data_IF_595816432346
#
_entry.id   IF_595816432346
#
_cell.length_a   1.000
_cell.length_b   1.000
_cell.length_c   1.000
_cell.angle_alpha   90.00
_cell.angle_beta   90.00
_cell.angle_gamma   90.00
#
_symmetry.space_group_name_H-M   'P 1'
#
loop_
_entity.id
_entity.type
_entity.pdbx_description
1 polymer ?
#
# COMPACT_ATOMS: atom_id res chain seq x y z
N UNK A 1 -20.23 -3.87 40.56
CA UNK A 1 -18.95 -3.93 40.40
C UNK A 1 -18.50 -4.61 40.00
N UNK A 2 -18.32 -5.75 39.26
CA UNK A 2 -17.33 -7.14 38.89
C UNK A 2 -17.73 -7.00 37.61
N UNK A 3 -18.25 -6.20 36.73
CA UNK A 3 -18.47 -6.45 35.29
C UNK A 3 -17.84 -5.21 34.34
N UNK A 4 -16.86 -4.13 35.22
CA UNK A 4 -15.93 -2.85 34.68
C UNK A 4 -14.37 -3.24 34.25
N UNK A 5 -14.49 -4.52 34.80
CA UNK A 5 -12.92 -4.90 34.65
C UNK A 5 -12.20 -5.93 33.31
N UNK A 6 -13.37 -6.65 33.08
CA UNK A 6 -13.07 -7.45 31.78
C UNK A 6 -12.63 -6.87 30.34
N UNK A 7 -12.24 -5.43 29.97
CA UNK A 7 -12.03 -4.83 29.02
C UNK A 7 -10.87 -3.96 28.63
N UNK A 8 -9.95 -4.37 28.86
CA UNK A 8 -8.64 -4.39 28.07
C UNK A 8 -7.97 -5.97 27.63
N UNK A 9 -8.76 -6.38 26.82
CA UNK A 9 -8.14 -7.68 26.11
C UNK A 9 -6.95 -6.86 25.34
N UNK A 10 -6.24 -7.44 25.86
CA UNK A 10 -4.54 -7.31 25.47
C UNK A 10 -4.43 -7.78 23.99
N UNK A 11 -3.92 -7.03 23.04
CA UNK A 11 -4.05 -6.98 22.16
C UNK A 11 -2.07 -7.91 21.47
N UNK A 12 -2.31 -9.01 21.11
CA UNK A 12 -1.64 -9.75 21.44
C UNK A 12 -0.33 -9.61 20.82
N UNK A 13 1.28 -9.93 21.31
CA UNK A 13 2.34 -9.45 20.90
C UNK A 13 2.53 -9.92 18.96
N UNK A 14 2.34 -10.93 18.62
CA UNK A 14 2.04 -11.44 17.40
C UNK A 14 1.63 -10.31 16.53
N UNK A 15 0.56 -9.65 17.07
CA UNK A 15 -0.68 -8.48 15.86
C UNK A 15 0.47 -7.82 15.69
N UNK A 16 1.46 -7.28 16.52
CA UNK A 16 2.36 -5.73 16.23
C UNK A 16 3.57 -6.42 15.21
N UNK A 17 3.91 -7.67 15.41
CA UNK A 17 4.79 -8.24 14.67
C UNK A 17 4.33 -8.23 13.36
N UNK A 18 2.84 -8.63 12.21
CA UNK A 18 2.17 -8.99 11.29
C UNK A 18 2.19 -6.96 10.89
N UNK A 19 1.47 -6.30 11.71
CA UNK A 19 1.58 -4.65 11.64
C UNK A 19 2.94 -4.76 11.18
N UNK A 20 4.41 -4.81 11.73
CA UNK A 20 5.60 -4.53 11.16
C UNK A 20 5.70 -4.90 9.93
N UNK A 21 5.47 -6.20 9.83
CA UNK A 21 5.64 -7.23 8.58
C UNK A 21 5.25 -6.17 7.53
N UNK A 22 3.68 -5.87 7.21
CA UNK A 22 3.27 -5.47 6.57
C UNK A 22 2.97 -4.24 6.15
N UNK A 23 3.70 -3.24 7.81
CA UNK A 23 4.16 -1.89 6.66
C UNK A 23 5.50 -1.81 6.26
N UNK A 24 6.27 -2.73 6.46
CA UNK A 24 7.75 -2.85 5.49
C UNK A 24 7.35 -2.95 4.15
N UNK A 25 6.90 -3.46 4.15
CA UNK A 25 6.75 -4.43 2.87
C UNK A 25 5.59 -3.85 2.18
N UNK A 26 4.53 -2.87 2.47
CA UNK A 26 3.87 -1.73 1.90
C UNK A 26 4.59 -0.27 1.83
N UNK A 27 5.48 0.13 2.54
CA UNK A 27 6.26 1.08 2.17
C UNK A 27 7.55 0.44 1.48
N UNK A 28 7.55 -0.63 1.50
CA UNK A 28 8.92 -0.80 0.03
C UNK A 28 8.59 -0.86 -1.18
N UNK A 29 7.07 -1.26 -1.40
CA UNK A 29 5.90 -1.30 -2.31
C UNK A 29 5.83 -0.07 -3.32
N UNK A 30 6.24 0.76 -2.37
CA UNK A 30 6.02 2.31 -2.64
C UNK A 30 6.77 3.38 -3.14
N UNK A 31 7.74 2.85 -1.98
CA UNK A 31 9.39 3.55 -2.64
C UNK A 31 9.80 3.28 -3.51
N UNK A 32 9.48 1.64 -4.10
CA UNK A 32 9.59 0.77 -4.94
C UNK A 32 9.21 1.58 -6.51
N UNK A 33 7.87 2.65 -6.65
CA UNK A 33 7.40 3.07 -7.30
C UNK A 33 7.81 4.42 -8.09
N UNK A 34 8.66 4.97 -6.75
CA UNK A 34 9.26 6.51 -7.36
C UNK A 34 10.98 5.90 -7.68
N UNK A 35 10.91 4.57 -7.41
CA UNK A 35 12.40 4.55 -7.79
C UNK A 35 11.92 3.81 -9.15
N UNK A 36 10.85 3.29 -9.55
CA UNK A 36 10.76 2.85 -10.95
C UNK A 36 10.17 3.96 -12.21
N UNK A 37 10.06 4.98 -11.21
CA UNK A 37 9.63 6.53 -12.16
C UNK A 37 10.48 6.94 -12.68
N UNK A 38 11.44 6.72 -11.81
CA UNK A 38 13.12 7.39 -11.93
C UNK A 38 13.98 6.91 -12.75
N UNK A 39 13.77 5.50 -12.67
CA UNK A 39 14.09 4.71 -13.79
C UNK A 39 13.80 4.85 -14.96
N UNK A 40 12.48 4.95 -15.61
CA UNK A 40 11.55 5.68 -16.47
C UNK A 40 12.20 6.93 -17.18
N UNK A 41 12.61 7.58 -16.24
CA UNK A 41 13.04 8.96 -16.77
C UNK A 41 14.50 8.40 -17.33
N UNK A 42 15.14 7.74 -15.85
CA UNK A 42 16.36 7.69 -17.11
C UNK A 42 16.66 7.14 -18.17
N UNK A 43 15.46 6.42 -18.77
CA UNK A 43 15.61 5.18 -20.13
C UNK A 43 15.37 6.04 -20.74
N UNK A 44 14.70 7.49 -20.70
CA UNK A 44 14.05 8.45 -21.64
C UNK A 44 12.50 7.78 -22.03
N UNK A 45 12.21 7.05 -21.15
CA UNK A 45 10.82 6.31 -21.67
C UNK A 45 9.21 7.42 -22.05
N UNK A 46 8.40 7.17 -22.50
CA UNK A 46 7.65 7.86 -22.61
C UNK A 46 6.31 8.18 -21.36
N UNK A 47 6.43 9.25 -21.10
CA UNK A 47 5.41 9.80 -19.84
C UNK A 47 4.72 8.94 -19.37
N UNK A 48 3.77 8.54 -20.38
CA UNK A 48 2.60 7.44 -19.97
C UNK A 48 3.02 6.24 -19.33
N UNK A 49 3.75 6.14 -19.37
CA UNK A 49 4.39 5.14 -18.87
C UNK A 49 4.70 5.17 -17.41
N UNK A 50 4.65 6.23 -16.68
CA UNK A 50 4.89 6.09 -15.30
C UNK A 50 3.14 5.79 -14.74
N UNK A 51 2.25 6.20 -15.55
CA UNK A 51 0.95 5.44 -14.51
C UNK A 51 0.78 4.18 -15.06
N UNK A 52 1.25 3.44 -15.90
CA UNK A 52 1.41 2.11 -15.89
C UNK A 52 1.92 1.10 -15.37
N UNK A 53 3.02 1.97 -14.72
CA UNK A 53 3.52 1.59 -13.29
C UNK A 53 2.39 -0.01 -12.52
N UNK A 54 1.25 1.69 -12.28
CA UNK A 54 0.24 1.07 -10.94
C UNK A 54 -0.73 0.32 -12.38
N UNK A 55 -0.73 0.13 -13.19
CA UNK A 55 -1.86 -0.50 -14.52
C UNK A 55 -1.19 -2.38 -13.91
N UNK A 56 0.06 -2.18 -14.13
CA UNK A 56 1.09 -3.00 -14.23
C UNK A 56 1.07 -4.03 -12.80
N UNK A 57 0.82 -3.21 -11.58
CA UNK A 57 1.03 -3.71 -10.50
C UNK A 57 -0.18 -4.30 -9.93
N UNK A 58 -1.18 -3.63 -10.30
CA UNK A 58 -2.90 -3.90 -10.33
C UNK A 58 -3.00 -5.01 -11.18
N UNK A 59 -2.47 -5.14 -12.47
CA UNK A 59 -3.52 -6.16 -13.17
C UNK A 59 -2.76 -7.64 -12.59
N UNK A 60 -1.89 -7.32 -11.71
CA UNK A 60 -1.70 -9.16 -10.93
C UNK A 60 -3.03 -9.16 -10.11
N UNK A 61 -3.45 -8.37 -9.19
CA UNK A 61 -4.57 -8.51 -8.55
C UNK A 61 -5.93 -8.63 -9.44
N UNK A 62 -6.28 -8.23 -10.30
CA UNK A 62 -7.14 -9.16 -10.89
C UNK A 62 -7.01 -10.42 -11.73
N UNK A 63 -5.79 -10.67 -12.38
CA UNK A 63 -5.35 -11.58 -12.70
C UNK A 63 -5.51 -12.77 -11.93
N UNK A 64 -4.98 -13.40 -10.77
CA UNK A 64 -4.43 -14.12 -9.60
C UNK A 64 -6.24 -13.97 -8.97
N UNK A 65 -6.95 -12.65 -8.77
CA UNK A 65 -8.16 -12.83 -7.67
C UNK A 65 -8.23 -14.30 -7.06
N UNK A 66 -8.83 -15.08 -8.51
CA UNK A 66 -9.61 -16.27 -8.02
C UNK A 66 -8.35 -17.32 -7.17
N UNK A 67 -7.00 -17.16 -7.60
CA UNK A 67 -6.42 -17.98 -6.82
C UNK A 67 -4.96 -17.97 -5.44
N UNK A 68 -5.28 -16.49 -5.51
CA UNK A 68 -4.42 -16.11 -3.92
C UNK A 68 -5.01 -16.35 -3.00
N UNK A 69 -6.88 -16.57 -2.68
CA UNK A 69 -7.30 -16.80 -1.96
C UNK A 69 -7.21 -18.66 -1.53
N UNK A 70 -6.65 -19.43 -2.95
CA UNK A 70 -6.60 -20.49 -2.05
C UNK A 70 -5.48 -20.85 -2.01
N UNK A 71 -4.19 -19.94 -2.56
CA UNK A 71 -3.16 -20.34 -2.31
C UNK A 71 -2.93 -19.85 -0.98
N UNK A 72 -3.20 -18.79 0.05
CA UNK A 72 -3.29 -18.16 1.15
C UNK A 72 -3.83 -19.67 2.25
N UNK A 73 -5.22 -20.09 1.77
CA UNK A 73 -5.48 -21.04 2.49
C UNK A 73 -4.78 -22.50 2.60
N UNK A 74 -3.58 -22.50 1.75
CA UNK A 74 -3.23 -24.09 1.24
C UNK A 74 -2.31 -23.99 2.42
N UNK A 75 -1.66 -23.27 3.08
CA UNK A 75 -0.37 -22.82 3.92
C UNK A 75 -0.89 -22.04 5.06
N UNK A 76 0.84 -22.39 6.25
CA UNK A 76 0.27 -21.73 7.06
C UNK A 76 0.27 -20.02 6.87
N UNK A 77 0.05 -18.45 7.10
CA UNK A 77 -0.31 -17.34 6.43
C UNK A 77 1.42 -17.19 6.77
N UNK A 78 2.07 -17.05 7.60
CA UNK A 78 3.32 -16.53 7.58
C UNK A 78 4.48 -17.06 6.52
N UNK A 79 3.74 -18.31 6.18
CA UNK A 79 4.81 -18.72 4.74
C UNK A 79 4.37 -17.98 3.89
N UNK A 80 2.95 -17.78 3.45
CA UNK A 80 2.37 -17.00 2.37
C UNK A 80 2.97 -15.92 2.52
N UNK A 81 2.90 -14.83 3.14
CA UNK A 81 3.60 -13.85 3.39
C UNK A 81 5.12 -13.56 3.23
N UNK A 82 5.87 -14.87 4.02
CA UNK A 82 7.31 -14.45 3.73
C UNK A 82 7.65 -14.38 1.92
N UNK A 83 6.73 -15.80 1.22
CA UNK A 83 7.00 -16.34 0.01
C UNK A 83 6.50 -14.89 -1.22
N UNK A 84 5.27 -14.33 -0.57
CA UNK A 84 5.28 -12.88 -1.17
C UNK A 84 6.04 -11.86 -1.61
N UNK A 85 6.78 -11.84 0.13
CA UNK A 85 7.61 -10.55 -0.12
C UNK A 85 9.23 -11.47 -0.90
N UNK A 86 9.21 -12.37 -0.89
CA UNK A 86 10.60 -13.11 -1.76
C UNK A 86 9.85 -12.90 -3.20
N UNK A 87 8.54 -12.87 -3.41
CA UNK A 87 8.26 -12.82 -4.92
C UNK A 87 8.77 -11.28 -5.14
N UNK A 88 8.12 -10.21 -4.27
CA UNK A 88 8.68 -8.90 -4.03
C UNK A 88 10.36 -8.54 -4.38
N UNK A 89 11.34 -9.13 -3.67
CA UNK A 89 12.34 -9.45 -3.79
C UNK A 89 13.19 -9.47 -5.20
N UNK A 90 12.15 -10.61 -5.86
CA UNK A 90 12.47 -10.79 -7.41
C UNK A 90 12.76 -9.47 -7.90
N UNK A 91 11.51 -8.98 -7.97
CA UNK A 91 10.85 -8.05 -8.71
C UNK A 91 11.72 -7.20 -8.36
N UNK A 92 11.97 -5.99 -7.30
CA UNK A 92 13.11 -5.54 -6.91
C UNK A 92 14.27 -5.62 -7.63
N UNK A 93 15.12 -7.00 -7.48
CA UNK A 93 16.39 -7.61 -7.77
C UNK A 93 16.45 -7.46 -9.61
N UNK A 94 15.35 -7.80 -10.64
CA UNK A 94 14.79 -7.24 -11.70
C UNK A 94 15.60 -6.12 -12.47
N UNK A 95 15.06 -5.55 -10.98
CA UNK A 95 14.43 -4.07 -11.95
C UNK A 95 15.94 -3.03 -11.40
N UNK A 96 16.82 -4.05 -10.26
CA UNK A 96 18.35 -3.89 -9.94
C UNK A 96 19.52 -3.89 -11.46
N UNK A 97 18.94 -5.28 -11.46
CA UNK A 97 20.10 -6.05 -12.68
C UNK A 97 19.19 -5.32 -14.25
N UNK A 98 18.57 -4.07 -14.13
CA UNK A 98 18.10 -3.36 -15.63
C UNK A 98 16.96 -3.99 -16.53
N UNK A 99 16.53 -4.77 -15.81
CA UNK A 99 14.82 -5.03 -16.35
C UNK A 99 14.10 -4.11 -16.24
N UNK A 100 13.03 -4.13 -17.60
CA UNK A 100 12.22 -3.28 -17.97
C UNK A 100 11.39 -2.97 -16.57
N UNK A 101 11.37 -1.08 -16.15
CA UNK A 101 10.60 -1.06 -14.87
C UNK A 101 9.21 -1.90 -15.10
N UNK A 102 8.42 -1.15 -15.89
CA UNK A 102 6.89 -2.12 -16.17
C UNK A 102 7.17 -3.96 -15.08
N UNK A 103 7.61 -4.36 -16.17
CA UNK A 103 8.05 -5.62 -15.99
C UNK A 103 8.25 -6.25 -14.87
N UNK A 104 9.46 -5.59 -14.12
CA UNK A 104 9.79 -5.67 -12.68
C UNK A 104 8.95 -4.98 -11.68
N UNK A 105 8.07 -4.08 -11.73
CA UNK A 105 6.85 -3.95 -10.89
C UNK A 105 5.58 -4.75 -11.45
N UNK A 106 5.24 -5.17 -12.27
CA UNK A 106 4.58 -6.05 -12.24
C UNK A 106 4.99 -7.35 -11.14
N UNK A 107 6.02 -8.08 -11.60
CA UNK A 107 6.22 -9.27 -10.86
C UNK A 107 5.99 -9.03 -9.09
N UNK A 108 6.47 -7.36 -8.69
CA UNK A 108 6.18 -7.49 -7.54
C UNK A 108 4.84 -6.84 -7.16
N UNK A 109 3.94 -6.72 -8.08
CA UNK A 109 2.16 -6.50 -7.81
C UNK A 109 1.70 -8.00 -7.95
N UNK A 110 2.76 -8.94 -8.44
CA UNK A 110 2.10 -10.36 -8.16
C UNK A 110 2.28 -10.78 -6.43
N UNK A 111 4.03 -10.31 -6.01
CA UNK A 111 3.65 -10.75 -4.45
C UNK A 111 2.79 -9.94 -3.94
N UNK A 112 2.60 -9.12 -4.21
CA UNK A 112 1.58 -7.98 -3.31
C UNK A 112 0.09 -8.54 -3.45
N UNK A 113 -0.03 -9.19 -5.04
CA UNK A 113 -1.66 -9.33 -4.89
C UNK A 113 -1.66 -11.26 -4.01
N UNK A 114 -0.48 -11.65 -3.71
CA UNK A 114 -0.70 -13.36 -3.00
C UNK A 114 -0.73 -12.52 -1.24
N UNK A 115 0.35 -11.15 -1.20
CA UNK A 115 0.15 -11.39 0.35
C UNK A 115 -1.25 -10.55 0.99
N UNK A 116 -1.70 -9.87 0.04
CA UNK A 116 -2.85 -9.48 0.39
C UNK A 116 -4.20 -10.79 1.19
N UNK A 117 -4.51 -11.60 0.76
CA UNK A 117 -5.56 -12.45 1.90
C UNK A 117 -4.71 -13.22 2.36
N UNK A 118 -3.58 -13.47 2.46
CA UNK A 118 -2.75 -13.60 4.01
C UNK A 118 -2.76 -12.79 4.93
N UNK A 119 -2.65 -11.40 4.93
CA UNK A 119 -2.70 -10.08 5.83
C UNK A 119 -4.09 -10.01 6.17
N UNK A 120 -5.17 -10.25 5.27
CA UNK A 120 -6.67 -9.79 5.95
C UNK A 120 -6.86 -11.67 7.06
N UNK A 121 -6.60 -12.41 6.15
CA UNK A 121 -6.83 -13.96 6.50
C UNK A 121 -6.28 -14.52 8.31
N UNK A 122 -4.94 -13.85 8.37
CA UNK A 122 -4.10 -14.41 9.81
C UNK A 122 -5.04 -13.40 11.15
N UNK A 123 -5.62 -11.98 10.58
CA UNK A 123 -6.18 -11.55 11.32
C UNK A 123 -7.49 -12.11 11.85
N UNK A 124 -8.48 -12.99 11.50
CA UNK A 124 -9.67 -13.78 12.06
C UNK A 124 -9.35 -15.30 12.30
N UNK A 125 -7.96 -15.69 12.06
CA UNK A 125 -7.32 -16.85 12.72
C UNK A 125 -6.94 -16.42 13.41
N UNK A 126 -6.15 -15.04 14.03
CA UNK A 126 -5.26 -14.93 15.30
C UNK A 126 -5.99 -14.27 16.37
N UNK A 127 -6.99 -13.44 16.03
CA UNK A 127 -7.56 -12.45 16.28
C UNK A 127 -9.04 -12.98 16.91
N UNK A 128 -9.82 -12.45 18.62
CA UNK A 128 -11.17 -12.65 19.30
C UNK A 128 -11.67 -12.10 17.97
N UNK A 129 -13.08 -12.22 17.62
CA UNK A 129 -14.07 -10.90 16.72
C UNK A 129 -13.98 -9.59 17.57
N UNK A 130 -13.87 -9.51 18.83
CA UNK A 130 -14.28 -8.73 19.45
C UNK A 130 -12.75 -7.74 18.85
N UNK A 131 -12.04 -8.13 18.62
CA UNK A 131 -10.80 -7.16 18.53
C UNK A 131 -10.56 -6.72 16.53
N UNK A 132 -11.52 -7.85 15.80
CA UNK A 132 -11.42 -7.64 14.66
C UNK A 132 -11.04 -5.94 13.61
N UNK A 133 -12.46 -5.37 14.06
CA UNK A 133 -13.10 -3.97 13.63
C UNK A 133 -11.72 -3.44 13.91
N UNK A 134 -11.01 -3.18 15.31
CA UNK A 134 -9.64 -2.53 15.92
C UNK A 134 -8.54 -2.68 15.06
N UNK A 135 -8.33 -3.95 15.10
CA UNK A 135 -7.20 -4.23 14.05
C UNK A 135 -7.17 -3.72 12.67
N UNK A 136 -8.21 -4.24 11.86
CA UNK A 136 -8.63 -3.82 10.52
C UNK A 136 -8.10 -1.98 10.44
N UNK A 137 -9.02 -1.49 11.37
CA UNK A 137 -8.51 -0.22 11.58
C UNK A 137 -7.12 0.23 11.31
N UNK A 138 -6.20 -0.14 12.18
CA UNK A 138 -5.01 -0.45 12.52
C UNK A 138 -4.13 -0.55 11.43
N UNK A 139 -4.84 -1.83 10.49
CA UNK A 139 -4.01 -2.62 9.44
C UNK A 139 -4.70 -1.66 8.54
N UNK A 140 -5.24 -0.81 8.16
CA UNK A 140 -5.75 -0.07 6.87
C UNK A 140 -4.77 1.45 7.06
N UNK A 141 -5.02 1.99 8.41
CA UNK A 141 -4.18 2.96 8.57
C UNK A 141 -2.64 2.86 8.93
N UNK A 142 -2.17 1.86 9.19
CA UNK A 142 -0.84 1.53 8.34
C UNK A 142 -0.67 1.56 7.02
N UNK A 143 -1.27 0.77 5.86
CA UNK A 143 -1.16 0.53 5.49
C UNK A 143 -1.57 1.94 4.00
N UNK A 144 -2.66 2.99 4.83
CA UNK A 144 -2.42 4.35 3.76
C UNK A 144 -0.97 5.16 4.66
N UNK A 145 -0.59 5.30 5.77
CA UNK A 145 1.21 5.60 6.09
C UNK A 145 1.84 5.14 5.75
N UNK A 146 2.21 3.92 5.19
CA UNK A 146 3.11 3.34 4.56
C UNK A 146 3.04 3.11 3.15
N UNK A 147 1.97 4.17 2.18
CA UNK A 147 1.80 4.26 0.91
C UNK A 147 2.79 5.80 0.54
N UNK A 148 2.19 6.03 1.67
CA UNK A 148 2.84 7.98 1.64
C UNK A 148 3.72 7.76 2.04
N UNK A 149 4.91 7.37 2.93
CA UNK A 149 5.94 7.55 3.88
C UNK A 149 7.00 6.65 2.73
N UNK A 150 6.15 5.91 2.46
CA UNK A 150 7.24 4.98 0.88
C UNK A 150 7.28 5.68 -0.18
N UNK A 151 6.31 6.56 -1.03
CA UNK A 151 6.91 7.73 -1.85
C UNK A 151 7.37 8.74 -0.93
N UNK A 152 7.29 9.33 -0.09
CA UNK A 152 8.60 10.10 0.60
C UNK A 152 10.01 9.33 0.68
N UNK A 153 9.69 8.55 1.08
CA UNK A 153 11.19 7.71 1.13
C UNK A 153 11.85 7.62 -0.24
N UNK A 154 11.10 7.28 -1.08
CA UNK A 154 11.68 6.83 -2.27
C UNK A 154 11.99 7.95 -3.14
N UNK A 155 11.20 9.22 -3.22
CA UNK A 155 11.31 10.38 -3.36
C UNK A 155 12.83 10.79 -2.83
N UNK A 156 13.05 10.90 -1.62
CA UNK A 156 14.35 11.34 -0.61
C UNK A 156 15.45 10.53 -1.34
N UNK A 157 15.41 9.35 -1.41
CA UNK A 157 16.67 8.35 -2.27
C UNK A 157 17.25 9.07 -3.18
N UNK A 158 16.10 9.66 -4.18
CA UNK A 158 16.64 9.63 -5.72
C UNK A 158 17.08 11.12 -5.27
N UNK A 159 16.88 11.87 -3.98
CA UNK A 159 17.44 13.66 -4.19
C UNK A 159 19.09 12.80 -4.54
N UNK A 160 19.82 14.31 -5.14
CA UNK A 160 21.26 13.99 -5.56
C UNK A 160 22.31 14.32 -4.25
N UNK A 161 21.56 15.44 -3.24
CA UNK A 161 22.26 15.36 -2.35
C UNK A 161 22.49 13.86 -1.13
N UNK A 162 21.69 13.52 -0.95
CA UNK A 162 21.49 12.44 0.14
C UNK A 162 21.81 11.19 -0.70
N UNK A 163 21.69 10.92 -2.13
CA UNK A 163 21.91 9.90 -3.38
C UNK A 163 23.70 9.81 -3.13
N UNK A 164 24.51 10.69 -3.60
CA UNK A 164 25.87 11.33 -3.82
C UNK A 164 26.47 10.81 -2.32
N UNK A 165 25.63 11.12 -1.08
CA UNK A 165 26.61 10.61 0.16
C UNK A 165 26.51 9.55 0.34
N UNK A 166 25.33 8.79 0.37
CA UNK A 166 25.32 6.87 0.41
C UNK A 166 26.13 6.48 -0.56
N UNK A 167 26.47 6.89 -1.87
CA UNK A 167 27.21 6.00 -2.64
C UNK A 167 28.44 6.53 -1.86
N UNK A 168 28.30 7.24 -1.30
CA UNK A 168 30.44 7.79 -1.45
C UNK A 168 30.66 7.32 0.13
N UNK A 169 29.53 5.94 1.18
CA UNK A 169 29.84 5.42 1.35
C UNK A 169 30.64 4.08 1.11
N UNK A 170 32.07 3.93 1.17
CA UNK A 170 32.84 2.64 0.62
C UNK A 170 32.54 1.59 1.75
N UNK A 171 32.06 0.46 1.64
CA UNK A 171 32.08 -0.30 2.51
C UNK A 171 34.08 -1.37 2.38
N UNK A 172 34.39 -0.74 3.35
CA UNK A 172 35.81 -1.35 2.91
C UNK A 172 36.22 -3.13 3.23
N UNK A 173 36.33 -3.29 1.90
CA UNK A 173 36.80 -4.83 1.51
C UNK A 173 35.68 -5.31 0.53
N UNK A 174 34.63 -4.85 0.40
CA UNK A 174 33.48 -5.27 -0.62
C UNK A 174 32.91 -4.11 -1.20
N UNK A 175 33.11 -4.67 -3.01
CA UNK A 175 32.81 -4.08 -3.87
C UNK A 175 31.26 -4.73 -4.03
N UNK A 176 30.34 -3.21 -3.77
CA UNK A 176 29.19 -3.80 -3.78
C UNK A 176 27.98 -3.40 -5.05
N UNK A 177 28.84 -3.44 -5.84
CA UNK A 177 28.48 -3.09 -7.57
C UNK A 177 27.10 -1.84 -7.50
N UNK A 178 27.35 -1.22 -6.34
CA UNK A 178 26.59 0.04 -6.73
C UNK A 178 27.20 1.16 -7.12
N UNK A 179 26.25 1.75 -8.18
CA UNK A 179 27.23 3.01 -9.05
C UNK A 179 26.37 3.80 -9.14
N UNK A 180 25.21 3.88 -9.24
CA UNK A 180 24.20 4.59 -9.28
C UNK A 180 23.40 4.74 -8.67
N UNK A 181 22.52 5.86 -8.70
CA UNK A 181 21.04 6.46 -7.82
C UNK A 181 20.59 5.46 -7.89
N UNK A 182 19.77 5.19 -9.07
CA UNK A 182 18.64 4.08 -9.50
C UNK A 182 18.93 2.90 -8.57
N UNK A 183 20.23 2.54 -8.56
CA UNK A 183 20.94 1.67 -8.36
C UNK A 183 20.90 1.30 -6.70
N UNK A 184 21.24 2.15 -5.96
CA UNK A 184 21.51 2.47 -4.44
C UNK A 184 20.02 2.69 -4.11
N UNK A 185 19.01 3.75 -4.40
CA UNK A 185 17.66 3.41 -4.00
C UNK A 185 17.08 1.63 -4.00
N UNK A 186 17.26 1.48 -4.97
CA UNK A 186 16.98 -0.08 -4.97
C UNK A 186 17.83 -1.25 -4.41
N UNK A 187 18.44 -0.59 -3.56
CA UNK A 187 19.27 -1.55 -2.94
C UNK A 187 18.86 -1.43 -1.27
N UNK A 188 18.51 -0.10 -0.72
CA UNK A 188 18.12 0.08 -0.12
C UNK A 188 16.61 -0.09 0.21
N UNK A 189 15.58 0.25 -0.89
CA UNK A 189 14.26 -0.80 -0.47
C UNK A 189 14.34 -2.42 -0.51
N UNK A 190 15.19 -2.84 -1.54
CA UNK A 190 15.19 -4.19 -1.09
C UNK A 190 16.05 -4.91 0.45
N UNK A 191 16.29 -3.97 1.04
CA UNK A 191 16.77 -4.00 2.74
C UNK A 191 15.13 -3.73 3.23
N UNK A 192 14.39 -2.79 3.09
CA UNK A 192 13.07 -3.01 3.40
C UNK A 192 12.23 -4.17 3.38
N UNK A 193 12.25 -4.83 2.11
CA UNK A 193 11.54 -6.18 1.86
C UNK A 193 12.24 -7.37 2.84
N UNK A 194 13.72 -7.59 2.94
CA UNK A 194 14.42 -8.49 3.40
C UNK A 194 13.67 -8.37 5.46
N UNK A 195 13.52 -6.87 5.45
CA UNK A 195 13.16 -7.01 6.91
C UNK A 195 11.52 -7.11 7.09
N UNK A 196 10.93 -6.64 6.11
CA UNK A 196 9.63 -7.22 6.34
C UNK A 196 9.50 -9.01 5.82
N UNK A 197 10.47 -9.53 5.52
CA UNK A 197 10.85 -11.20 5.26
C UNK A 197 10.91 -11.82 6.57
N UNK A 198 11.85 -10.97 7.25
CA UNK A 198 12.44 -11.69 8.32
C UNK A 198 11.43 -11.41 9.62
N UNK A 199 10.22 -10.23 9.29
CA UNK A 199 9.02 -10.12 10.71
C UNK A 199 8.05 -11.12 9.97
N UNK A 200 8.28 -11.55 8.56
CA UNK A 200 7.09 -12.94 8.75
C UNK A 200 7.51 -14.42 9.23
N UNK A 201 8.84 -14.24 9.39
CA UNK A 201 9.23 -15.71 10.31
C UNK A 201 9.00 -15.17 11.49
N UNK A 202 8.63 -14.38 12.28
CA UNK A 202 8.05 -14.64 13.50
C UNK A 202 6.59 -14.62 13.81
N UNK A 203 5.85 -14.02 12.59
CA UNK A 203 4.22 -14.27 12.73
C UNK A 203 3.94 -15.53 13.23
N UNK A 204 2.92 -15.65 14.35
CA UNK A 204 2.76 -16.76 14.50
C UNK A 204 1.83 -17.44 13.91
N UNK A 205 2.08 -19.01 13.82
CA UNK A 205 1.56 -20.14 13.97
C UNK A 205 -0.07 -20.38 14.24
N UNK A 206 -1.08 -20.15 13.59
CA UNK A 206 -2.60 -20.34 14.24
C UNK A 206 -2.74 -21.55 14.10
N UNK A 207 -2.05 -22.79 13.75
CA UNK A 207 -2.45 -24.12 13.56
C UNK A 207 -3.72 -24.17 13.24
N UNK A 208 -4.63 -23.59 12.30
CA UNK A 208 -5.71 -23.64 11.70
C UNK A 208 -5.52 -25.03 10.68
N UNK A 209 -5.65 -25.75 10.16
CA UNK A 209 -5.75 -26.75 9.24
C UNK A 209 -5.90 -25.74 7.73
N UNK A 210 -5.35 -26.44 6.92
CA UNK A 210 -4.98 -25.74 5.62
C UNK A 210 -5.91 -26.57 4.86
N UNK A 211 -6.30 -25.81 4.17
CA UNK A 211 -7.29 -26.61 2.68
C UNK A 211 -6.27 -27.12 1.70
N UNK A 212 -6.09 -27.96 1.01
CA UNK A 212 -4.98 -28.42 -0.04
C UNK A 212 -5.62 -27.92 -1.07
N UNK A 213 -5.19 -27.28 -1.83
CA UNK A 213 -5.23 -26.49 -3.43
C UNK A 213 -5.12 -27.31 -4.24
N UNK A 214 -6.63 -26.62 -4.81
CA UNK A 214 -7.03 -27.93 -5.78
C UNK A 214 -6.40 -27.25 -6.95
N UNK A 215 -6.07 -28.21 -8.02
CA UNK A 215 -4.99 -28.28 -9.18
C UNK A 215 -6.63 -27.83 -10.35
N UNK A 216 -7.62 -27.88 -10.55
CA UNK A 216 -8.14 -27.02 -11.15
C UNK A 216 -8.64 -26.15 -10.90
N UNK A 217 -7.80 -25.35 -12.40
CA UNK A 217 -8.18 -23.37 -12.17
C UNK A 217 -9.50 -23.54 -12.60
N UNK A 218 -10.08 -23.71 -13.18
CA UNK A 218 -11.48 -23.87 -13.86
C UNK A 218 -12.70 -23.75 -12.39
N UNK A 219 -12.79 -25.10 -11.43
CA UNK A 219 -12.66 -24.62 -10.26
C UNK A 219 -13.24 -23.21 -9.34
N UNK A 220 -11.15 -23.07 -9.09
CA UNK A 220 -10.92 -21.54 -8.62
C UNK A 220 -12.17 -20.86 -9.04
N UNK A 221 -11.80 -20.41 -10.02
CA UNK A 221 -12.60 -19.41 -10.75
C UNK A 221 -14.66 -19.67 -10.34
N UNK A 222 -14.56 -20.44 -10.68
CA UNK A 222 -16.46 -20.65 -10.41
C UNK A 222 -16.53 -20.51 -9.70
N UNK A 223 -15.84 -20.87 -8.49
CA UNK A 223 -15.72 -20.75 -6.79
C UNK A 223 -15.76 -19.27 -6.59
N UNK A 224 -14.96 -18.26 -6.78
CA UNK A 224 -15.16 -17.00 -7.01
C UNK A 224 -16.14 -16.22 -7.15
N UNK A 225 -15.93 -16.98 -9.11
CA UNK A 225 -17.24 -16.27 -9.75
C UNK A 225 -18.46 -16.44 -8.64
N UNK A 226 -18.95 -17.28 -7.81
CA UNK A 226 -20.20 -17.59 -7.36
C UNK A 226 -20.17 -16.82 -5.91
N UNK A 227 -18.46 -16.84 -5.40
CA UNK A 227 -19.10 -15.94 -4.07
C UNK A 227 -19.05 -14.35 -4.19
N UNK A 228 -18.54 -14.00 -5.86
CA UNK A 228 -18.71 -12.48 -6.22
C UNK A 228 -20.02 -12.49 -6.41
N UNK A 229 -20.88 -13.23 -6.80
CA UNK A 229 -22.30 -12.93 -7.22
C UNK A 229 -22.99 -13.57 -5.94
N UNK A 230 -22.54 -13.72 -4.92
CA UNK A 230 -23.60 -13.43 -3.57
C UNK A 230 -23.35 -12.03 -2.93
N UNK A 231 -22.05 -11.75 -2.71
CA UNK A 231 -21.69 -10.44 -2.67
C UNK A 231 -22.85 -9.66 -3.19
N UNK A 232 -22.89 -9.26 -4.30
CA UNK A 232 -23.11 -8.43 -5.39
C UNK A 232 -24.67 -8.75 -4.99
N UNK A 233 -25.46 -9.84 -4.17
CA UNK A 233 -26.60 -9.64 -4.52
C UNK A 233 -27.23 -9.19 -3.26
N UNK A 234 -26.18 -8.71 -2.61
CA UNK A 234 -26.56 -8.30 -0.77
C UNK A 234 -26.16 -6.61 -1.42
N UNK A 235 -27.41 -5.83 -0.97
CA UNK A 235 -27.28 -4.39 -0.67
C UNK A 235 -26.39 -3.87 -0.51
N UNK A 236 -25.47 -4.29 0.88
CA UNK A 236 -24.82 -3.57 1.83
C UNK A 236 -23.61 -4.08 0.87
N UNK A 237 -23.44 -5.66 0.54
CA UNK A 237 -22.06 -6.24 -0.52
C UNK A 237 -21.66 -4.90 -1.87
N UNK A 238 -22.89 -4.45 -2.44
CA UNK A 238 -22.99 -3.66 -3.72
C UNK A 238 -22.28 -2.38 -2.74
N UNK A 239 -22.95 -1.77 -1.65
CA UNK A 239 -22.14 -0.18 -1.64
C UNK A 239 -21.13 -0.40 -0.87
N UNK A 240 -20.77 -1.64 -0.13
CA UNK A 240 -19.19 -1.52 0.19
C UNK A 240 -18.19 -1.61 -1.34
N UNK A 241 -18.62 -2.68 -1.91
CA UNK A 241 -17.70 -2.80 -3.19
C UNK A 241 -17.67 -1.74 -3.94
N UNK A 242 -18.71 -1.18 -4.57
CA UNK A 242 -18.68 0.33 -5.45
C UNK A 242 -17.93 1.37 -4.47
N UNK A 243 -18.11 1.77 -3.37
CA UNK A 243 -17.48 2.50 -2.72
C UNK A 243 -16.12 2.37 -2.53
N UNK A 244 -15.93 1.17 -2.08
CA UNK A 244 -14.00 0.96 -1.86
C UNK A 244 -13.68 1.03 -2.99
N UNK A 245 -14.13 0.45 -4.02
CA UNK A 245 -13.50 0.34 -5.49
C UNK A 245 -13.13 1.78 -5.97
N UNK A 246 -14.36 2.45 -6.12
CA UNK A 246 -14.01 4.28 -6.56
C UNK A 246 -12.95 5.00 -5.30
N UNK A 247 -12.63 4.64 -4.01
CA UNK A 247 -12.02 5.29 -3.01
C UNK A 247 -10.65 4.75 -3.63
N UNK A 248 -10.21 3.51 -3.55
CA UNK A 248 -9.24 2.78 -3.64
C UNK A 248 -8.67 3.70 -5.36
N UNK A 249 -9.76 3.51 -6.30
CA UNK A 249 -9.34 3.73 -7.91
C UNK A 249 -9.09 5.20 -8.00
N UNK A 250 -9.90 6.29 -6.93
CA UNK A 250 -9.51 7.58 -7.26
C UNK A 250 -7.93 7.84 -6.75
N UNK A 251 -7.84 7.38 -5.57
CA UNK A 251 -6.58 7.60 -4.87
C UNK A 251 -5.38 7.28 -5.57
N UNK A 252 -5.70 6.02 -6.36
CA UNK A 252 -4.36 5.71 -7.37
C UNK A 252 -4.43 6.67 -8.29
N UNK A 253 -5.36 7.50 -8.61
CA UNK A 253 -4.98 8.38 -9.85
C UNK A 253 -4.67 9.78 -9.89
N UNK A 254 -5.05 10.06 -7.99
CA UNK A 254 -5.03 10.80 -7.78
C UNK A 254 -3.10 11.01 -7.24
N UNK A 255 -2.97 10.11 -6.78
CA UNK A 255 -1.31 9.72 -6.85
C UNK A 255 -0.33 10.20 -7.47
N UNK A 256 -0.77 9.91 -9.07
CA UNK A 256 -0.09 10.13 -10.39
C UNK A 256 -0.47 11.69 -10.68
N UNK A 257 -1.36 12.13 -10.57
CA UNK A 257 -2.28 13.77 -10.53
C UNK A 257 -1.52 14.83 -9.52
N UNK A 258 -1.18 14.52 -8.56
CA UNK A 258 -0.50 15.70 -7.48
C UNK A 258 0.88 15.33 -7.82
N UNK A 259 1.87 14.10 -8.28
CA UNK A 259 3.16 14.35 -8.61
C UNK A 259 3.16 15.35 -9.61
N UNK A 260 2.36 15.03 -10.83
CA UNK A 260 2.40 15.68 -12.08
C UNK A 260 2.03 17.20 -12.14
N UNK A 261 1.08 17.63 -11.14
CA UNK A 261 0.29 18.78 -10.79
C UNK A 261 1.65 19.50 -9.93
N UNK A 262 2.27 18.83 -9.21
CA UNK A 262 3.24 19.79 -8.49
C UNK A 262 4.37 19.64 -9.32
N UNK A 263 4.99 19.33 -10.54
CA UNK A 263 5.90 19.32 -11.53
C UNK A 263 6.10 20.67 -12.06
N UNK A 264 4.75 20.26 -12.80
CA UNK A 264 3.73 21.77 -13.49
C UNK A 264 3.49 22.74 -13.00
N UNK A 265 2.72 23.19 -11.97
CA UNK A 265 2.36 24.04 -11.29
C UNK A 265 3.04 24.78 -10.41
N UNK A 266 3.74 24.11 -9.53
CA UNK A 266 5.00 24.18 -8.77
C UNK A 266 6.40 24.55 -8.82
N UNK A 267 6.74 24.10 -10.05
CA UNK A 267 7.82 23.55 -10.80
C UNK A 267 8.84 23.06 -9.49
N UNK A 268 8.36 22.04 -9.24
CA UNK A 268 8.99 21.02 -8.21
C UNK A 268 9.73 19.85 -8.95
N UNK A 269 10.65 19.12 -8.45
CA UNK A 269 11.36 18.00 -8.99
C UNK A 269 10.18 16.50 -8.43
N UNK A 270 10.44 15.80 -9.08
CA UNK A 270 10.10 14.45 -8.37
C UNK A 270 10.39 14.26 -7.12
N UNK A 271 11.61 14.50 -6.60
CA UNK A 271 11.56 14.41 -5.52
C UNK A 271 11.12 15.05 -4.39
N UNK A 272 10.94 16.51 -4.45
CA UNK A 272 9.86 17.80 -3.95
C UNK A 272 8.64 17.09 -4.35
N UNK A 273 8.13 16.84 -5.55
CA UNK A 273 6.33 16.22 -5.96
C UNK A 273 6.43 15.06 -5.07
N UNK A 274 7.24 13.95 -4.55
CA UNK A 274 7.21 13.21 -3.94
C UNK A 274 6.93 13.11 -2.26
N UNK A 275 7.52 14.22 -1.99
CA UNK A 275 7.63 14.86 -0.20
C UNK A 275 6.43 15.66 -0.22
N UNK A 276 5.66 15.88 -1.19
CA UNK A 276 4.22 16.56 -0.69
C UNK A 276 3.37 15.82 -0.48
N UNK A 277 3.22 14.29 -1.11
CA UNK A 277 2.39 12.89 -0.59
C UNK A 277 2.41 12.95 1.19
N UNK A 278 4.02 13.26 1.53
CA UNK A 278 3.63 13.61 2.79
C UNK A 278 3.19 14.69 3.57
N UNK A 279 2.47 15.76 2.91
CA UNK A 279 1.65 16.42 3.52
C UNK A 279 0.34 16.03 3.52
N UNK A 280 0.01 14.80 2.16
CA UNK A 280 -1.25 14.29 2.66
C UNK A 280 -1.86 13.55 3.38
N UNK A 281 -0.29 12.83 3.75
CA UNK A 281 0.04 11.69 4.84
C UNK A 281 -0.72 12.22 5.96
N UNK A 282 -0.17 13.38 6.37
CA UNK A 282 -0.18 14.38 7.67
C UNK A 282 -1.91 14.48 7.72
N UNK A 283 -2.85 15.21 6.67
CA UNK A 283 -4.16 15.08 6.66
C UNK A 283 -4.97 14.19 7.07
N UNK A 284 -4.63 12.36 6.26
CA UNK A 284 -4.77 11.55 6.21
C UNK A 284 -5.08 11.20 7.62
N UNK A 285 -4.02 11.03 8.41
CA UNK A 285 -4.16 10.46 9.97
C UNK A 285 -4.79 11.58 10.57
N UNK A 286 -4.76 12.66 10.26
CA UNK A 286 -5.87 13.85 11.42
C UNK A 286 -7.09 13.62 11.06
N UNK A 287 -7.33 12.93 9.50
CA UNK A 287 -8.77 12.82 8.88
C UNK A 287 -9.44 11.86 9.90
N UNK A 288 -8.87 10.49 10.31
CA UNK A 288 -8.50 9.22 10.49
C UNK A 288 -8.93 9.24 12.08
N UNK A 289 -8.38 9.88 12.73
CA UNK A 289 -8.46 10.24 14.06
C UNK A 289 -9.47 10.91 14.52
N UNK A 290 -10.20 11.92 13.28
CA UNK A 290 -10.80 12.24 13.95
C UNK A 290 -12.31 11.90 13.64
N UNK A 291 -12.50 10.90 12.00
CA UNK A 291 -13.70 10.34 12.35
C UNK A 291 -13.41 9.03 13.02
N UNK A 292 -12.05 8.38 13.74
CA UNK A 292 -12.45 7.44 15.11
C UNK A 292 -13.31 8.37 15.80
N UNK A 293 -13.21 9.13 16.27
CA UNK A 293 -13.54 10.19 17.65
C UNK A 293 -14.80 10.36 17.28
N UNK A 294 -15.64 10.87 16.13
CA UNK A 294 -16.49 11.47 15.54
C UNK A 294 -17.41 10.42 14.92
N UNK A 295 -17.06 9.87 14.37
CA UNK A 295 -18.18 8.36 13.24
C UNK A 295 -18.47 7.51 14.30
N UNK A 296 -19.34 7.16 14.57
CA UNK A 296 -20.68 5.78 14.94
C UNK A 296 -20.62 5.00 13.75
N UNK A 297 -20.36 3.94 13.62
CA UNK A 297 -21.04 2.72 12.91
C UNK A 297 -22.26 2.75 12.19
N UNK A 298 -23.33 3.06 12.72
CA UNK A 298 -24.22 3.65 12.20
C UNK A 298 -25.14 5.46 11.83
N UNK A 299 -23.16 6.04 11.29
CA UNK A 299 -23.52 7.36 10.96
C UNK A 299 -22.38 6.60 9.72
N UNK A 300 -22.02 5.72 9.20
CA UNK A 300 -21.11 5.81 8.37
C UNK A 300 -21.01 6.27 7.31
N UNK A 301 -22.77 6.40 6.53
CA UNK A 301 -22.96 6.37 5.42
C UNK A 301 -23.61 7.75 5.02
N UNK A 302 -22.95 8.74 6.28
CA UNK A 302 -23.34 9.95 6.35
C UNK A 302 -21.80 10.58 5.41
N UNK A 303 -20.82 10.34 6.05
CA UNK A 303 -19.60 10.54 4.98
C UNK A 303 -19.69 10.69 3.82
N UNK A 304 -20.39 9.96 2.91
CA UNK A 304 -20.56 9.73 1.42
C UNK A 304 -20.35 10.98 0.67
N UNK A 305 -21.41 12.22 1.26
CA UNK A 305 -21.02 13.44 0.67
C UNK A 305 -19.62 14.34 0.77
N UNK A 306 -18.55 13.88 1.61
CA UNK A 306 -17.35 14.29 1.66
C UNK A 306 -16.29 14.00 -0.01
N UNK A 307 -16.67 12.87 -0.21
CA UNK A 307 -16.48 12.74 -1.53
C UNK A 307 -16.28 13.92 -2.39
N UNK A 308 -17.76 14.18 -2.46
CA UNK A 308 -17.82 15.08 -3.12
C UNK A 308 -17.08 16.69 -3.19
N UNK A 309 -17.58 16.88 -1.97
CA UNK A 309 -16.20 18.16 -1.17
C UNK A 309 -14.51 17.58 -1.61
N UNK A 310 -14.59 16.24 -1.24
CA UNK A 310 -13.08 16.24 -1.95
C UNK A 310 -12.69 16.75 -3.54
N UNK A 311 -13.95 16.00 -4.38
CA UNK A 311 -13.34 16.39 -5.76
C UNK A 311 -13.67 17.78 -6.36
N UNK A 312 -14.18 18.42 -5.57
CA UNK A 312 -14.41 20.26 -5.65
C UNK A 312 -12.93 20.71 -5.33
N UNK A 313 -12.33 20.51 -4.14
CA UNK A 313 -10.90 20.83 -3.72
C UNK A 313 -10.22 20.41 -4.82
N UNK A 314 -9.86 19.06 -5.30
CA UNK A 314 -9.32 18.70 -6.39
C UNK A 314 -9.36 19.75 -7.84
N UNK A 315 -10.60 20.04 -7.80
CA UNK A 315 -11.17 21.38 -8.97
C UNK A 315 -10.30 22.46 -8.60
N UNK A 316 -10.56 22.73 -7.30
CA UNK A 316 -9.41 24.38 -7.00
C UNK A 316 -8.13 24.35 -6.95
N UNK A 317 -7.73 23.04 -6.59
CA UNK A 317 -5.99 23.20 -7.26
C UNK A 317 -5.83 23.19 -8.32
N UNK A 318 -6.29 23.47 -9.64
CA UNK A 318 -6.21 23.56 -10.76
C UNK A 318 -5.44 25.20 -10.87
N UNK A 319 -6.11 25.78 -10.12
CA UNK A 319 -5.92 27.14 -10.14
C UNK A 319 -4.93 27.61 -9.13
N UNK A 320 -4.32 26.34 -8.24
CA UNK A 320 -3.29 26.84 -7.67
C UNK A 320 -2.20 26.20 -7.56
N UNK A 321 -1.06 27.86 -7.71
CA UNK A 321 0.22 28.01 -8.89
C UNK A 321 1.51 28.27 -7.28
N UNK A 322 1.09 28.51 -5.83
CA UNK A 322 1.54 29.18 -5.11
C UNK A 322 2.02 28.02 -3.66
N UNK A 323 2.55 27.64 -3.26
CA UNK A 323 2.61 26.28 -2.63
C UNK A 323 2.26 26.75 -0.97
N UNK A 324 1.73 28.12 -0.63
CA UNK A 324 1.39 28.43 0.24
C UNK A 324 0.01 27.89 0.22
N UNK A 325 -0.69 27.77 -0.66
CA UNK A 325 -2.42 27.38 -0.99
C UNK A 325 -1.78 26.17 -1.46
N UNK A 326 -1.29 25.53 -1.59
CA UNK A 326 -1.21 24.06 -1.99
C UNK A 326 -0.93 22.85 -0.86
N UNK A 327 -0.11 23.96 0.25
CA UNK A 327 0.18 22.54 1.63
C UNK A 327 -1.40 22.44 1.94
N UNK A 328 -2.17 23.67 2.70
CA UNK A 328 -3.15 23.55 3.33
C UNK A 328 -4.07 22.52 2.70
N UNK A 329 -4.68 22.74 1.16
CA UNK A 329 -5.02 22.43 0.26
C UNK A 329 -5.11 20.58 0.40
N UNK A 330 -3.90 19.97 0.37
CA UNK A 330 -3.54 19.06 0.42
C UNK A 330 -3.48 18.71 1.71
N UNK A 331 -3.43 18.96 2.62
CA UNK A 331 -3.75 18.18 4.10
C UNK A 331 -5.09 18.56 3.91
N UNK A 332 -6.13 19.56 3.70
CA UNK A 332 -7.60 18.69 3.47
C UNK A 332 -8.24 17.77 2.99
N UNK A 333 -7.57 17.56 1.44
CA UNK A 333 -7.72 16.85 0.85
C UNK A 333 -7.24 15.23 1.72
N UNK A 334 -6.31 15.27 2.01
CA UNK A 334 -5.81 13.60 2.87
C UNK A 334 -6.82 13.77 4.32
N UNK A 335 -7.03 14.85 4.92
CA UNK A 335 -8.27 14.77 6.30
C UNK A 335 -9.26 14.38 5.41
N UNK A 336 -9.75 14.76 4.44
CA UNK A 336 -11.72 14.38 4.16
C UNK A 336 -11.37 12.81 3.53
N UNK A 337 -9.99 12.42 3.02
CA UNK A 337 -9.67 11.15 2.85
C UNK A 337 -9.47 9.92 4.44
N UNK A 338 -9.07 10.53 4.92
CA UNK A 338 -8.93 9.87 6.22
C UNK A 338 -10.44 9.89 6.82
N UNK A 339 -10.97 10.50 6.72
CA UNK A 339 -12.12 10.80 7.36
C UNK A 339 -13.12 10.00 7.17
N UNK A 340 -13.28 9.66 5.56
CA UNK A 340 -14.21 9.05 4.86
C UNK A 340 -13.65 7.65 5.09
N UNK A 341 -12.47 7.15 4.67
CA UNK A 341 -12.40 5.72 4.41
C UNK A 341 -12.46 4.94 6.06
N UNK A 342 -12.01 5.65 7.17
CA UNK A 342 -12.35 4.26 8.39
C UNK A 342 -13.33 4.13 8.34
N UNK A 343 -14.79 4.85 8.54
CA UNK A 343 -16.05 4.64 8.39
C UNK A 343 -16.31 3.28 7.84
N UNK A 344 -15.77 3.58 6.53
CA UNK A 344 -16.69 2.36 5.13
C UNK A 344 -15.91 1.56 5.23
#
# INVERSE_FOLDING_TARGET
>A
AQSYNETRAQVPFGFYIIMAAQFFSALADNALLIAAIYALREMQAPTEYEPLLKTFFTLSYVLLAAFVGAFADSMPKWRVMFISNAIKIAGCSMMFFGAHPLVAYAVVGLGAAAYSPAKYGILTEYLPHRLLVVANGWIEGLTVGAIILGVVIGGTLIRPDISQTLLAFDFPLIDTGVDTIGEMALSIIGVFYIIASLFNLYVPDTGVDHKQLKSNPFYLIHEFNHCLSLLWRDKLGQISLAVTTLFWGAGATLQFIVIKWSEVALNLDLSKASMLQGVVAVGVAMGAVAAAKFITLRKSVRVIPLGIAMGLIVLVMNFVHEIWLAVPLLILIGGLSGFFVVPM
#
